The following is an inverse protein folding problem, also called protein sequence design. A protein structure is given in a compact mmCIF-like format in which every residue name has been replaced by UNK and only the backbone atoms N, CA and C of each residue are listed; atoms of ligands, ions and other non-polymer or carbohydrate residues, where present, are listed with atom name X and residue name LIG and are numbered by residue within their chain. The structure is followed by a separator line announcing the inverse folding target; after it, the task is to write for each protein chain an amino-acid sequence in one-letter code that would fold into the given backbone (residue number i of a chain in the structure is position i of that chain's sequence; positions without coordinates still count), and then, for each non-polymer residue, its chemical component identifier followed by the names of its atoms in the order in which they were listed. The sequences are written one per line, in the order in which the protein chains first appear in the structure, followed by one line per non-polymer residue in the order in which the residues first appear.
data_IF_511677783397
#
_entry.id   IF_511677783397
#
_cell.length_a   1.000
_cell.length_b   1.000
_cell.length_c   1.000
_cell.angle_alpha   90.00
_cell.angle_beta   90.00
_cell.angle_gamma   90.00
#
_symmetry.space_group_name_H-M   'P 1'
#
loop_
_entity.id
_entity.type
_entity.pdbx_description
1 polymer ?
#
# COMPACT_ATOMS: atom_id res chain seq x y z
N UNK A 1 -11.33 -2.15 5.49
CA UNK A 1 -12.20 -1.64 4.62
C UNK A 1 -13.66 -1.50 5.48
N UNK A 2 -14.23 -2.77 5.06
CA UNK A 2 -15.65 -2.46 5.34
C UNK A 2 -16.28 -2.05 6.91
N UNK A 3 -15.66 -2.40 7.71
CA UNK A 3 -16.20 -1.97 9.07
C UNK A 3 -15.64 -0.95 9.13
N UNK A 4 -15.05 -0.04 8.69
CA UNK A 4 -14.79 1.37 8.24
C UNK A 4 -16.13 2.38 7.76
N UNK A 5 -16.20 1.19 6.40
CA UNK A 5 -17.40 2.46 6.12
C UNK A 5 -18.30 2.15 6.69
N UNK A 6 -18.72 0.97 7.18
CA UNK A 6 -20.34 0.56 8.10
C UNK A 6 -19.99 1.47 9.35
N UNK A 7 -18.83 1.92 9.67
CA UNK A 7 -18.99 3.16 10.89
C UNK A 7 -19.03 4.34 10.45
N UNK A 8 -18.19 4.95 9.79
CA UNK A 8 -18.82 6.18 9.06
C UNK A 8 -20.36 6.20 8.51
N UNK A 9 -20.79 5.26 8.01
CA UNK A 9 -22.58 5.16 7.82
C UNK A 9 -23.40 5.20 8.35
N UNK A 10 -22.50 4.39 9.50
CA UNK A 10 -23.79 4.22 10.14
C UNK A 10 -23.84 5.06 12.29
N UNK A 11 -22.23 5.33 12.09
CA UNK A 11 -21.93 5.97 13.29
C UNK A 11 -21.99 4.76 14.36
N UNK A 12 -22.30 3.84 13.72
CA UNK A 12 -22.20 2.74 15.31
C UNK A 12 -20.96 2.03 16.07
N UNK A 13 -20.86 2.21 16.69
CA UNK A 13 -19.61 1.95 17.49
C UNK A 13 -19.15 0.01 17.83
N UNK A 14 -20.02 -0.63 17.59
CA UNK A 14 -19.77 -2.31 17.46
C UNK A 14 -18.85 -2.25 15.94
N UNK A 15 -19.16 -1.52 15.48
CA UNK A 15 -18.64 -1.48 13.67
C UNK A 15 -16.81 -1.05 13.93
N UNK A 16 -16.68 -0.31 14.66
CA UNK A 16 -15.20 0.61 15.40
C UNK A 16 -14.60 -0.23 16.04
N UNK A 17 -14.92 -0.50 17.56
CA UNK A 17 -14.41 -1.46 18.28
C UNK A 17 -13.73 -2.53 17.43
N UNK A 18 -14.26 -3.32 16.61
CA UNK A 18 -13.94 -4.84 16.00
C UNK A 18 -12.92 -3.62 15.26
N UNK A 19 -12.69 -2.83 14.10
CA UNK A 19 -11.95 -2.17 12.99
C UNK A 19 -10.48 -2.33 14.47
N UNK A 20 -10.57 -1.22 14.76
CA UNK A 20 -9.29 -1.37 15.76
C UNK A 20 -8.86 -2.54 16.54
N UNK A 21 -9.50 -3.53 16.39
CA UNK A 21 -8.59 -4.84 16.57
C UNK A 21 -8.15 -5.45 15.68
N UNK A 22 -9.01 -5.17 14.18
CA UNK A 22 -7.80 -5.42 12.75
C UNK A 22 -6.53 -4.09 13.32
N UNK A 23 -6.56 -3.30 13.14
CA UNK A 23 -5.45 -2.44 13.06
C UNK A 23 -4.45 -2.54 14.14
N UNK A 24 -4.37 -3.32 15.15
CA UNK A 24 -3.70 -3.76 16.20
C UNK A 24 -3.03 -5.56 15.67
N UNK A 25 -4.16 -6.32 14.54
CA UNK A 25 -3.40 -7.45 14.47
C UNK A 25 -2.25 -7.07 12.67
N UNK A 26 -2.88 -5.70 12.12
CA UNK A 26 -1.85 -5.64 10.89
C UNK A 26 -0.83 -4.71 11.95
N UNK A 27 -0.56 -3.99 12.68
CA UNK A 27 0.35 -3.50 13.97
C UNK A 27 1.32 -5.03 14.07
N UNK A 28 0.75 -5.76 14.68
CA UNK A 28 1.57 -7.09 14.47
C UNK A 28 2.35 -7.38 13.33
N UNK A 29 1.77 -7.77 12.34
CA UNK A 29 1.60 -8.42 11.10
C UNK A 29 2.77 -7.63 10.20
N UNK A 30 3.00 -6.11 10.69
CA UNK A 30 4.54 -4.90 10.27
C UNK A 30 5.44 -5.31 11.18
N UNK A 31 5.14 -5.03 12.04
CA UNK A 31 6.76 -5.00 13.40
C UNK A 31 7.56 -6.31 13.18
N UNK A 32 6.32 -7.35 13.05
CA UNK A 32 7.14 -8.86 12.98
C UNK A 32 6.95 -9.10 10.98
N UNK A 33 7.25 -8.91 10.64
CA UNK A 33 7.38 -8.67 8.93
C UNK A 33 6.55 -10.28 8.35
N UNK A 34 5.42 -10.72 8.70
CA UNK A 34 4.80 -11.45 8.99
C UNK A 34 3.66 -11.68 7.50
N UNK A 35 4.23 -12.66 6.53
CA UNK A 35 3.84 -12.44 5.51
C UNK A 35 3.07 -10.90 4.24
N UNK A 36 4.19 -10.26 4.32
CA UNK A 36 4.60 -8.50 3.82
C UNK A 36 6.15 -8.59 2.60
N UNK A 37 6.24 -9.58 1.79
CA UNK A 37 7.47 -9.65 0.91
C UNK A 37 6.53 -9.69 -0.27
N UNK A 38 6.10 -8.63 -0.04
CA UNK A 38 4.81 -8.89 -2.12
C UNK A 38 4.64 -7.31 -2.27
N UNK A 39 4.03 -6.82 -2.87
CA UNK A 39 3.11 -5.20 -3.15
C UNK A 39 1.67 -5.14 -2.61
N UNK A 40 1.08 -5.87 -2.22
CA UNK A 40 -0.26 -5.79 -1.52
C UNK A 40 0.01 -5.08 -0.10
N UNK A 41 0.64 -4.42 -0.32
CA UNK A 41 0.70 -3.54 1.11
C UNK A 41 -0.72 -2.31 1.16
N UNK A 42 -0.70 -1.58 -0.11
CA UNK A 42 -1.71 -0.43 -0.25
C UNK A 42 -3.10 -1.37 0.03
N UNK A 43 -3.09 -2.54 -0.37
CA UNK A 43 -4.37 -3.31 -0.30
C UNK A 43 -4.77 -3.32 1.45
N UNK A 44 -4.00 -3.73 1.95
CA UNK A 44 -3.97 -4.36 2.98
C UNK A 44 -3.82 -3.33 4.43
N UNK A 45 -3.17 -1.80 4.22
CA UNK A 45 -2.91 -0.98 5.02
C UNK A 45 -3.62 0.18 4.87
N UNK A 46 -3.96 0.32 3.98
CA UNK A 46 -4.76 1.47 3.04
C UNK A 46 -5.87 1.81 4.01
N UNK A 47 -6.63 0.26 3.29
CA UNK A 47 -8.26 0.14 3.63
C UNK A 47 -8.50 0.03 5.51
N UNK A 48 -7.29 -0.77 5.99
CA UNK A 48 -7.16 -1.11 7.64
C UNK A 48 -6.88 0.10 7.86
N UNK A 49 -5.15 0.39 8.60
CA UNK A 49 -4.79 1.36 9.02
C UNK A 49 -5.00 2.47 8.76
N UNK A 50 -4.92 3.07 7.34
CA UNK A 50 -4.66 4.41 7.26
C UNK A 50 -6.20 4.94 7.09
N UNK A 51 -7.37 3.84 6.84
CA UNK A 51 -8.77 4.20 7.29
C UNK A 51 -8.72 4.79 8.84
N UNK A 52 -8.76 3.98 9.41
CA UNK A 52 -8.46 3.90 11.38
C UNK A 52 -7.91 5.38 11.38
N UNK A 53 -6.73 5.87 10.83
CA UNK A 53 -6.23 7.29 11.30
C UNK A 53 -7.07 8.40 10.62
N UNK A 54 -7.46 8.08 9.48
CA UNK A 54 -8.02 9.24 9.16
C UNK A 54 -9.76 9.80 9.78
N UNK A 55 -10.29 8.24 10.25
CA UNK A 55 -11.46 8.99 10.71
C UNK A 55 -11.24 8.57 12.26
N UNK A 56 -10.22 8.55 12.79
CA UNK A 56 -10.05 9.00 14.61
C UNK A 56 -8.80 9.21 14.84
N UNK A 57 -8.05 9.66 14.59
CA UNK A 57 -6.54 10.21 14.80
C UNK A 57 -5.40 9.22 15.21
N UNK A 58 -6.04 7.92 15.23
CA UNK A 58 -5.13 6.94 15.88
C UNK A 58 -3.91 7.39 15.13
N UNK A 59 -2.40 7.55 15.96
CA UNK A 59 -1.38 7.18 16.25
C UNK A 59 -0.47 5.66 15.78
N UNK A 60 -1.22 4.55 16.47
CA UNK A 60 -1.18 3.34 16.55
C UNK A 60 -1.59 2.84 15.39
N UNK A 61 -2.22 3.01 14.62
CA UNK A 61 -2.88 3.50 12.58
C UNK A 61 -1.70 4.06 11.92
N UNK A 62 -1.59 5.00 12.06
CA UNK A 62 -0.20 6.31 11.56
C UNK A 62 0.57 5.43 11.55
N UNK A 63 1.56 4.82 12.40
CA UNK A 63 2.56 4.03 12.67
C UNK A 63 2.39 3.18 11.86
N UNK A 64 1.41 2.03 12.02
CA UNK A 64 1.13 0.89 11.19
C UNK A 64 1.56 0.90 9.46
N UNK A 65 0.71 1.97 9.32
CA UNK A 65 0.75 2.94 7.48
C UNK A 65 1.89 3.23 7.24
N UNK A 66 2.95 3.61 7.97
CA UNK A 66 4.22 4.49 6.92
C UNK A 66 4.73 3.11 7.37
N UNK A 67 5.15 1.86 8.37
CA UNK A 67 5.61 1.13 8.47
C UNK A 67 5.57 0.30 7.29
N UNK A 68 4.61 0.07 6.72
CA UNK A 68 4.14 -0.46 5.33
C UNK A 68 4.11 -0.05 4.38
N UNK A 69 4.34 1.79 4.27
CA UNK A 69 4.99 2.12 2.53
C UNK A 69 6.23 1.90 3.15
N UNK A 70 7.07 2.25 4.13
CA UNK A 70 8.61 1.91 4.15
C UNK A 70 8.90 0.54 3.53
N UNK A 71 7.98 -0.70 4.51
CA UNK A 71 7.89 -1.67 3.38
C UNK A 71 8.06 -1.91 2.20
N UNK A 72 6.80 -1.76 1.15
CA UNK A 72 6.48 -0.93 -0.11
C UNK A 72 8.01 -0.52 -0.62
N UNK A 73 8.71 0.52 -0.37
CA UNK A 73 9.49 1.48 -1.34
C UNK A 73 10.89 0.29 -1.16
N UNK A 74 10.37 -0.87 0.16
CA UNK A 74 11.74 -1.58 -0.25
C UNK A 74 11.85 -2.27 -1.31
N UNK A 75 10.26 -2.37 -2.13
CA UNK A 75 10.56 -3.50 -3.25
C UNK A 75 10.89 -2.32 -4.28
N UNK A 76 11.01 -1.19 -4.20
CA UNK A 76 11.18 -0.27 -5.63
C UNK A 76 12.48 -0.29 -6.21
N UNK A 77 12.68 -0.74 -7.59
CA UNK A 77 13.99 -0.93 -8.40
C UNK A 77 14.08 0.19 -9.20
N UNK A 78 15.21 0.87 -8.82
CA UNK A 78 15.83 1.89 -9.64
C UNK A 78 15.80 1.56 -10.84
N UNK A 79 16.10 0.40 -11.73
CA UNK A 79 16.78 -0.31 -13.53
C UNK A 79 15.49 -0.35 -13.32
N UNK A 80 14.35 0.46 -14.37
CA UNK A 80 13.30 0.46 -15.12
C UNK A 80 12.09 1.01 -14.01
N UNK A 81 12.54 1.55 -12.79
CA UNK A 81 11.75 2.17 -12.11
C UNK A 81 10.55 1.66 -11.91
N UNK A 82 9.86 0.63 -11.22
CA UNK A 82 8.85 0.04 -10.85
C UNK A 82 9.11 -0.79 -9.20
N UNK A 83 8.06 -0.97 -8.57
CA UNK A 83 7.57 -1.45 -7.41
C UNK A 83 7.40 -3.20 -7.89
N UNK A 84 8.72 -3.72 -7.21
CA UNK A 84 8.66 -5.19 -7.84
C UNK A 84 7.60 -6.19 -6.95
N UNK A 85 6.57 -6.74 -7.64
CA UNK A 85 5.40 -7.35 -7.32
C UNK A 85 5.79 -8.17 -6.05
N UNK A 86 6.52 -9.77 -6.24
CA UNK A 86 6.77 -10.81 -5.25
C UNK A 86 8.09 -11.24 -5.65
N UNK A 87 8.76 -12.07 -5.09
CA UNK A 87 9.56 -13.33 -5.42
C UNK A 87 10.67 -12.23 -4.68
N UNK A 88 12.12 -13.31 -5.06
CA UNK A 88 13.41 -12.55 -4.78
C UNK A 88 13.82 -11.56 -5.53
N UNK A 89 14.09 -10.23 -4.68
CA UNK A 89 14.12 -8.82 -5.38
C UNK A 89 15.07 -8.79 -6.41
N UNK A 90 15.21 -8.43 -7.35
CA UNK A 90 16.59 -8.36 -8.15
C UNK A 90 16.61 -9.27 -8.72
N UNK A 91 16.05 -10.40 -8.80
CA UNK A 91 16.20 -11.73 -9.54
C UNK A 91 15.50 -11.60 -11.22
N UNK A 92 16.09 -12.13 -11.84
CA UNK A 92 15.79 -12.12 -13.37
C UNK A 92 14.47 -12.60 -13.64
N UNK A 93 13.72 -13.59 -13.40
CA UNK A 93 12.97 -14.14 -13.19
C UNK A 93 11.54 -13.88 -12.43
N UNK A 94 11.70 -13.18 -11.28
CA UNK A 94 10.75 -12.42 -10.37
C UNK A 94 10.94 -10.67 -10.49
N UNK A 95 11.70 -10.02 -11.58
CA UNK A 95 12.03 -8.59 -12.02
C UNK A 95 11.10 -8.22 -12.58
N UNK A 96 9.54 -7.91 -12.02
CA UNK A 96 8.57 -7.43 -13.04
C UNK A 96 7.37 -6.90 -11.84
N UNK A 97 6.47 -5.84 -12.36
CA UNK A 97 4.96 -5.35 -11.74
C UNK A 97 3.64 -6.10 -12.28
N UNK A 98 2.70 -6.07 -11.35
CA UNK A 98 1.76 -6.34 -11.65
C UNK A 98 0.83 -5.19 -11.86
N UNK A 99 -0.40 -4.99 -12.68
CA UNK A 99 -1.45 -3.80 -13.00
C UNK A 99 -1.72 -3.22 -12.01
N UNK A 100 -2.53 -4.07 -10.35
CA UNK A 100 -2.97 -3.78 -9.46
C UNK A 100 -2.12 -3.41 -7.99
N UNK A 101 -0.31 -3.31 -8.98
CA UNK A 101 0.38 -2.54 -8.04
C UNK A 101 -0.17 -0.73 -7.82
N UNK A 102 -1.41 -0.49 -8.83
CA UNK A 102 -1.38 1.11 -9.06
C UNK A 102 -2.45 1.07 -8.12
N UNK A 103 -3.15 -0.14 -7.46
CA UNK A 103 -4.08 0.33 -6.08
C UNK A 103 -2.85 0.43 -4.92
N UNK A 104 -1.92 -0.22 -5.15
CA UNK A 104 -0.86 0.03 -4.04
C UNK A 104 -0.54 1.24 -3.47
N UNK A 105 0.23 2.21 -4.89
CA UNK A 105 0.56 3.42 -4.72
C UNK A 105 0.29 4.43 -3.83
N UNK A 106 -1.05 4.19 -3.63
CA UNK A 106 -1.96 5.49 -3.07
C UNK A 106 -1.54 5.45 -1.91
N UNK A 107 -0.79 4.40 -0.89
CA UNK A 107 -0.08 4.17 0.45
C UNK A 107 0.82 5.41 0.39
N UNK A 108 1.87 4.91 -0.57
CA UNK A 108 2.92 6.02 -0.47
C UNK A 108 2.95 7.12 -0.92
N UNK A 109 1.60 7.71 -1.77
CA UNK A 109 0.68 9.11 -1.50
C UNK A 109 0.76 9.70 -0.35
N UNK A 110 0.42 8.83 0.44
CA UNK A 110 -0.69 9.28 1.70
C UNK A 110 0.59 9.18 2.57
N UNK A 111 1.42 8.23 2.94
CA UNK A 111 2.44 8.34 3.20
C UNK A 111 3.73 9.91 3.39
N UNK A 112 4.16 10.06 1.99
CA UNK A 112 4.64 11.42 1.43
C UNK A 112 3.72 12.38 2.09
N UNK A 113 2.25 12.65 2.02
CA UNK A 113 1.34 14.26 2.63
C UNK A 113 1.78 13.77 4.16
N UNK A 114 1.45 12.44 4.44
CA UNK A 114 1.63 12.58 6.50
C UNK A 114 2.93 12.89 7.17
N UNK A 115 3.76 12.79 5.95
CA UNK A 115 5.71 12.33 6.89
C UNK A 115 6.15 13.66 6.04
N UNK A 116 5.61 14.38 4.89
CA UNK A 116 6.56 15.52 4.08
C UNK A 116 7.91 15.14 3.48
N UNK A 117 8.00 13.50 3.61
CA UNK A 117 8.80 12.54 3.18
C UNK A 117 8.60 12.78 1.14
N UNK A 118 9.22 13.33 0.24
CA UNK A 118 9.07 13.50 -1.30
C UNK A 118 9.51 11.99 -1.68
N UNK A 119 10.44 10.91 -1.08
CA UNK A 119 10.53 9.94 -1.34
C UNK A 119 9.74 9.06 -1.33
N UNK A 120 8.58 9.00 -1.47
CA UNK A 120 7.16 8.32 -1.18
C UNK A 120 6.46 8.27 -2.40
N UNK A 121 6.38 9.76 -2.88
CA UNK A 121 5.99 10.07 -3.86
C UNK A 121 6.32 9.84 -5.44
N UNK A 122 8.07 10.59 -5.22
CA UNK A 122 9.05 10.39 -6.43
C UNK A 122 8.63 8.74 -7.15
N UNK A 123 8.79 7.66 -5.99
CA UNK A 123 9.09 6.34 -6.00
C UNK A 123 7.49 5.82 -6.68
N UNK A 124 6.24 6.87 -6.48
CA UNK A 124 5.04 6.13 -6.41
C UNK A 124 4.90 6.94 -8.49
N UNK A 125 5.24 8.05 -8.11
CA UNK A 125 5.07 8.91 -9.90
C UNK A 125 6.23 8.39 -10.90
N UNK A 126 6.86 7.44 -10.97
CA UNK A 126 8.17 6.71 -11.48
C UNK A 126 7.23 5.06 -11.89
N UNK A 127 6.58 4.60 -10.57
CA UNK A 127 6.20 3.57 -10.80
C UNK A 127 4.64 3.54 -11.70
N UNK A 128 4.14 4.84 -11.47
CA UNK A 128 2.99 5.06 -12.76
C UNK A 128 2.76 5.21 -13.88
N UNK A 129 3.84 5.80 -13.95
CA UNK A 129 4.68 6.61 -15.34
C UNK A 129 5.23 5.14 -16.07
N UNK A 130 5.36 3.90 -15.45
CA UNK A 130 6.65 3.03 -15.86
C UNK A 130 5.02 1.90 -16.40
N UNK A 131 4.54 1.79 -15.38
CA UNK A 131 3.24 0.91 -15.67
C UNK A 131 2.23 1.45 -16.80
N UNK A 132 1.75 2.81 -16.37
CA UNK A 132 1.28 4.00 -18.22
C UNK A 132 1.66 2.86 -19.45
N UNK A 133 3.22 3.18 -19.82
CA UNK A 133 3.85 2.95 -20.76
C UNK A 133 4.13 1.53 -21.17
N UNK A 134 3.97 0.59 -20.16
CA UNK A 134 4.33 -1.01 -20.30
C UNK A 134 3.04 -1.88 -20.34
N UNK A 135 2.25 -1.96 -19.24
CA UNK A 135 1.11 -2.63 -18.46
C UNK A 135 -0.13 -2.19 -19.72
N UNK A 136 -0.22 -0.77 -20.06
CA UNK A 136 -1.50 -0.58 -20.89
C UNK A 136 -0.79 -0.83 -22.00
N UNK A 137 -1.55 -1.25 -23.35
CA UNK A 137 -1.46 -0.92 -24.68
C UNK A 137 -2.07 -0.49 -25.12
N UNK A 138 -1.88 -0.36 -26.52
CA UNK A 138 -1.77 0.74 -27.57
C UNK A 138 -3.56 0.77 -27.97
N UNK A 139 -4.05 -0.22 -27.99
CA UNK A 139 -5.76 -0.66 -28.03
C UNK A 139 -6.63 -0.12 -26.26
N UNK A 140 -5.78 0.29 -25.54
CA UNK A 140 -6.07 0.83 -24.17
C UNK A 140 -6.94 -1.10 -23.30
N UNK A 141 -6.71 -2.20 -23.79
CA UNK A 141 -6.68 -3.31 -22.84
C UNK A 141 -4.98 -3.14 -21.97
N UNK A 142 -5.50 -4.07 -21.15
CA UNK A 142 -4.19 -4.55 -20.14
C UNK A 142 -3.46 -5.54 -20.10
N UNK A 143 -1.80 -5.37 -19.90
CA UNK A 143 -1.39 -6.78 -19.37
C UNK A 143 -1.94 -6.80 -18.14
N UNK A 144 -1.39 -8.71 -17.56
CA UNK A 144 -1.81 -8.84 -15.76
C UNK A 144 -0.06 -8.40 -15.48
N UNK A 145 0.84 -8.60 -15.95
CA UNK A 145 2.52 -8.61 -15.92
C UNK A 145 3.16 -7.77 -16.66
#
# INVERSE_FOLDING_TARGET
GLLWLAYEHTGEDKYRKLAEKNVLSFKNRVDNNIEIDHHDLGFLYSLSTVSAYKLTGSEVAKEASIKAADKLISRYQEKGEFIQAWGELGSKDHYRFIIDCLLNIPLLYWASETTGDNKYREMADKHFVTSCNNVIRDDASAFHT
#
